data_IF_672259711892
#
_entry.id   IF_672259711892
#
_cell.length_a   1.000
_cell.length_b   1.000
_cell.length_c   1.000
_cell.angle_alpha   90.00
_cell.angle_beta   90.00
_cell.angle_gamma   90.00
#
_symmetry.space_group_name_H-M   'P 1'
#
loop_
_entity.id
_entity.type
_entity.pdbx_description
1 polymer ?
#
# COMPACT_ATOMS: atom_id res chain seq x y z
N UNK A 1 7.66 1.99 -11.45
CA UNK A 1 8.30 2.99 -12.10
C UNK A 1 9.28 3.62 -11.35
N UNK A 2 10.83 3.74 -11.06
CA UNK A 2 11.21 4.36 -10.28
C UNK A 2 12.33 5.66 -10.56
N UNK A 3 12.71 6.36 -10.21
CA UNK A 3 13.86 7.19 -10.65
C UNK A 3 15.10 6.86 -9.49
N UNK A 4 15.06 5.06 -9.00
CA UNK A 4 16.56 4.78 -8.49
C UNK A 4 18.01 5.32 -9.05
N UNK A 5 18.52 5.89 -7.95
CA UNK A 5 20.09 6.11 -7.87
C UNK A 5 20.25 8.13 -7.39
N UNK A 6 18.29 8.55 -8.02
CA UNK A 6 17.71 9.74 -7.06
C UNK A 6 18.41 9.67 -5.59
N UNK A 7 17.73 9.22 -5.06
CA UNK A 7 17.76 8.55 -3.50
C UNK A 7 17.63 7.42 -2.79
N UNK A 8 18.29 7.44 -1.48
CA UNK A 8 18.36 5.78 -1.33
C UNK A 8 17.00 5.24 -1.47
N UNK A 9 15.82 5.83 -0.96
CA UNK A 9 14.47 5.39 -0.62
C UNK A 9 14.30 4.57 -1.66
N UNK A 10 13.84 4.85 -3.42
CA UNK A 10 13.62 4.16 -4.18
C UNK A 10 14.07 2.51 -3.83
N UNK A 11 15.68 2.65 -3.55
CA UNK A 11 16.36 1.37 -3.25
C UNK A 11 16.22 0.67 -1.87
N UNK A 12 15.51 1.16 -0.83
CA UNK A 12 14.87 0.64 0.35
C UNK A 12 13.38 0.00 -0.13
N UNK A 13 12.60 0.80 -1.03
CA UNK A 13 11.50 0.20 -1.11
C UNK A 13 11.89 -1.13 -2.12
N UNK A 14 12.38 -1.26 -3.06
CA UNK A 14 12.53 -2.08 -4.10
C UNK A 14 13.26 -3.60 -3.43
N UNK A 15 14.21 -3.35 -2.63
CA UNK A 15 14.57 -4.10 -0.94
C UNK A 15 13.05 -4.85 -0.67
N UNK A 16 12.25 -3.95 0.01
CA UNK A 16 10.93 -4.36 0.42
C UNK A 16 9.99 -5.39 -0.59
N UNK A 17 9.88 -4.29 -1.72
CA UNK A 17 9.10 -5.11 -3.24
C UNK A 17 9.54 -6.54 -3.15
N UNK A 18 11.15 -6.75 -3.26
CA UNK A 18 11.19 -8.45 -3.63
C UNK A 18 11.06 -9.44 -2.92
N UNK A 19 10.94 -8.84 -1.26
CA UNK A 19 10.26 -9.93 0.22
C UNK A 19 9.13 -10.00 -0.46
N UNK A 20 8.27 -9.29 -1.01
CA UNK A 20 6.50 -9.51 -1.30
C UNK A 20 6.28 -10.20 -3.13
N UNK A 21 7.33 -10.00 -3.49
CA UNK A 21 7.36 -10.82 -4.69
C UNK A 21 6.62 -11.69 -4.98
N UNK A 22 6.05 -12.62 -3.83
CA UNK A 22 5.54 -13.92 -3.79
C UNK A 22 3.94 -13.81 -3.67
N UNK A 23 3.35 -12.69 -3.30
CA UNK A 23 1.96 -12.29 -3.31
C UNK A 23 1.59 -11.46 -4.44
N UNK A 24 2.42 -10.70 -5.10
CA UNK A 24 2.96 -9.50 -5.55
C UNK A 24 2.96 -10.02 -7.22
N UNK A 25 2.22 -10.21 -8.06
CA UNK A 25 2.45 -10.69 -9.94
C UNK A 25 3.23 -9.41 -10.44
N UNK A 26 4.67 -9.57 -10.33
CA UNK A 26 5.27 -8.11 -10.60
C UNK A 26 5.69 -8.46 -12.50
N UNK A 27 5.34 -6.90 -13.28
CA UNK A 27 4.88 -7.49 -14.90
C UNK A 27 6.26 -6.34 -15.21
N UNK A 28 6.89 -5.49 -14.54
CA UNK A 28 7.75 -4.71 -15.15
C UNK A 28 8.36 -3.76 -13.64
N UNK A 29 9.50 -3.89 -13.92
CA UNK A 29 10.54 -3.14 -13.13
C UNK A 29 11.63 -1.69 -13.56
N UNK A 30 10.26 -0.93 -14.04
CA UNK A 30 10.79 0.02 -15.52
C UNK A 30 11.86 1.33 -14.32
N UNK A 31 13.47 1.60 -14.29
CA UNK A 31 13.69 3.05 -14.38
C UNK A 31 13.49 4.30 -14.92
N UNK A 32 12.88 5.35 -14.54
CA UNK A 32 12.40 6.20 -15.19
C UNK A 32 13.42 7.60 -14.85
N UNK A 33 13.20 8.87 -15.44
CA UNK A 33 13.37 10.30 -14.80
C UNK A 33 12.21 10.86 -13.19
N UNK A 34 12.77 11.66 -12.72
CA UNK A 34 11.75 12.58 -12.26
C UNK A 34 12.44 13.98 -12.08
N UNK A 35 11.35 15.32 -11.12
CA UNK A 35 12.20 16.07 -10.56
C UNK A 35 13.35 16.38 -10.31
N UNK A 36 13.69 15.15 -9.29
CA UNK A 36 15.06 14.82 -8.88
C UNK A 36 16.01 14.30 -9.74
N UNK A 37 15.88 13.40 -10.43
CA UNK A 37 16.85 12.88 -11.25
C UNK A 37 16.34 13.16 -12.87
N UNK A 38 16.62 14.15 -13.52
CA UNK A 38 16.46 14.20 -14.91
C UNK A 38 17.43 13.89 -15.94
N UNK A 39 18.97 13.11 -15.28
CA UNK A 39 19.46 12.45 -16.24
C UNK A 39 18.81 10.88 -16.46
N UNK A 40 19.23 10.57 -17.47
CA UNK A 40 18.75 9.01 -17.91
C UNK A 40 18.55 7.91 -17.33
N UNK A 41 17.60 7.35 -17.23
CA UNK A 41 17.09 5.98 -16.12
C UNK A 41 18.82 5.19 -16.41
N UNK A 42 18.93 4.59 -15.10
CA UNK A 42 19.81 4.10 -14.89
C UNK A 42 19.49 2.46 -14.16
N UNK A 43 19.37 1.40 -15.03
CA UNK A 43 18.94 0.37 -14.55
C UNK A 43 19.87 -0.72 -13.55
N UNK A 44 20.91 -0.33 -13.27
CA UNK A 44 22.08 -0.86 -12.59
C UNK A 44 21.76 -1.25 -11.37
N UNK A 45 21.84 -0.36 -10.33
CA UNK A 45 20.95 -0.42 -9.22
C UNK A 45 19.86 -1.94 -8.90
N UNK A 46 18.88 -1.73 -9.65
CA UNK A 46 17.67 -2.70 -10.12
C UNK A 46 18.14 -4.05 -9.76
N UNK A 47 18.79 -4.32 -11.11
CA UNK A 47 19.52 -5.59 -11.02
C UNK A 47 20.60 -6.00 -10.20
N UNK A 48 21.16 -5.20 -9.66
CA UNK A 48 22.02 -5.44 -7.97
C UNK A 48 21.19 -5.55 -6.96
N UNK A 49 19.84 -5.25 -6.91
CA UNK A 49 19.46 -5.55 -5.86
C UNK A 49 18.50 -7.17 -5.70
N UNK A 50 17.95 -7.23 -7.65
CA UNK A 50 17.79 -8.65 -7.75
C UNK A 50 18.29 -9.63 -7.17
N UNK A 51 19.81 -9.04 -7.89
CA UNK A 51 20.61 -10.60 -7.94
C UNK A 51 20.80 -10.54 -6.20
N UNK A 52 21.37 -9.64 -4.95
CA UNK A 52 21.21 -9.76 -4.06
C UNK A 52 19.60 -10.79 -3.40
N UNK A 53 18.53 -10.25 -4.30
CA UNK A 53 17.72 -11.13 -3.56
C UNK A 53 17.63 -12.81 -4.31
N UNK A 54 18.58 -13.32 -5.37
CA UNK A 54 18.54 -14.31 -5.71
C UNK A 54 19.63 -14.97 -4.87
N UNK A 55 20.25 -14.53 -4.35
CA UNK A 55 21.15 -14.98 -3.50
C UNK A 55 20.06 -15.90 -1.93
N UNK A 56 19.32 -14.80 -1.58
CA UNK A 56 18.51 -15.35 -0.20
C UNK A 56 17.13 -15.76 -0.63
N UNK A 57 16.70 -15.83 -2.09
CA UNK A 57 15.62 -16.78 -2.24
C UNK A 57 15.34 -18.15 -2.10
N UNK A 58 16.55 -19.10 -1.54
CA UNK A 58 16.10 -20.42 -1.42
C UNK A 58 15.97 -20.55 0.05
N UNK A 59 16.51 -19.50 1.00
CA UNK A 59 15.74 -19.20 2.35
C UNK A 59 14.54 -19.28 2.30
N UNK A 60 14.14 -17.54 1.70
CA UNK A 60 13.08 -17.33 1.60
C UNK A 60 11.87 -18.91 0.77
N UNK A 61 12.33 -19.51 0.18
CA UNK A 61 10.91 -20.63 -0.38
C UNK A 61 11.36 -21.60 0.46
N UNK A 62 11.89 -21.38 1.75
CA UNK A 62 11.82 -22.28 3.00
C UNK A 62 10.54 -21.95 4.06
N UNK A 63 10.22 -20.85 3.57
CA UNK A 63 8.68 -19.67 4.63
C UNK A 63 7.41 -20.11 3.60
N UNK A 64 7.73 -19.53 2.67
CA UNK A 64 7.07 -19.57 1.66
C UNK A 64 7.15 -19.31 0.40
N UNK A 65 5.86 -20.14 -0.28
CA UNK A 65 5.72 -20.37 -2.25
C UNK A 65 5.57 -19.31 -2.77
N UNK A 66 5.99 -19.47 -4.01
CA UNK A 66 5.64 -18.80 -5.06
C UNK A 66 6.52 -17.38 -5.65
N UNK A 67 7.67 -17.40 -4.84
CA UNK A 67 8.74 -16.10 -5.03
C UNK A 67 9.16 -16.82 -6.46
N UNK A 68 9.47 -15.34 -7.23
CA UNK A 68 10.12 -15.37 -9.01
C UNK A 68 11.05 -15.45 -8.78
N UNK A 69 12.18 -16.32 -9.68
CA UNK A 69 13.63 -16.52 -10.10
C UNK A 69 14.04 -15.49 -10.41
N UNK A 70 15.39 -15.52 -10.11
CA UNK A 70 16.03 -13.99 -10.14
C UNK A 70 16.05 -13.60 -11.67
N UNK A 71 16.10 -14.55 -12.47
CA UNK A 71 16.25 -14.16 -13.83
C UNK A 71 14.76 -13.83 -14.77
N UNK A 72 13.64 -14.74 -13.61
CA UNK A 72 12.29 -13.40 -14.21
C UNK A 72 12.43 -12.41 -13.95
N UNK A 73 13.08 -12.07 -12.51
CA UNK A 73 12.57 -10.30 -11.91
C UNK A 73 14.05 -9.98 -13.57
N UNK A 74 15.32 -10.04 -13.47
CA UNK A 74 15.84 -9.24 -14.22
C UNK A 74 14.91 -9.21 -15.37
N UNK A 75 14.71 -9.77 -16.62
CA UNK A 75 13.72 -10.29 -17.78
C UNK A 75 12.56 -8.44 -17.60
N UNK A 76 12.38 -8.32 -16.51
CA UNK A 76 11.40 -7.08 -16.17
C UNK A 76 12.09 -5.84 -16.18
N UNK A 77 13.34 -6.04 -16.09
CA UNK A 77 13.65 -4.62 -15.90
C UNK A 77 14.23 -3.66 -17.13
N UNK A 78 13.44 -2.49 -17.16
CA UNK A 78 13.76 -1.54 -18.49
C UNK A 78 14.27 -0.62 -18.33
N UNK A 79 14.78 0.37 -19.13
CA UNK A 79 15.26 1.73 -18.76
C UNK A 79 13.74 2.01 -19.97
N UNK A 80 13.36 3.31 -18.69
CA UNK A 80 11.76 4.12 -19.36
C UNK A 80 12.76 5.78 -20.18
N UNK A 81 11.71 6.41 -20.26
CA UNK A 81 12.44 7.78 -21.27
C UNK A 81 13.73 8.49 -20.40
N UNK A 82 14.14 9.03 -21.46
CA UNK A 82 15.89 9.50 -21.23
C UNK A 82 16.08 10.46 -20.78
N UNK A 83 14.55 11.60 -21.41
CA UNK A 83 14.26 12.90 -20.78
C UNK A 83 13.43 13.19 -19.80
N UNK A 84 13.41 14.26 -19.01
CA UNK A 84 12.38 15.00 -17.96
C UNK A 84 11.20 14.88 -18.70
N UNK A 85 9.74 14.69 -18.41
CA UNK A 85 8.63 14.57 -18.14
C UNK A 85 7.97 14.61 -19.73
N UNK A 86 7.31 15.62 -19.94
CA UNK A 86 6.64 16.11 -21.24
C UNK A 86 7.75 15.94 -21.92
N UNK A 87 8.71 16.35 -22.25
CA UNK A 87 9.69 16.44 -22.78
C UNK A 87 10.42 15.33 -23.76
N UNK A 88 10.07 13.77 -22.98
CA UNK A 88 10.56 12.99 -23.13
C UNK A 88 9.63 12.12 -23.95
N UNK A 89 8.20 12.64 -24.09
CA UNK A 89 6.83 12.37 -24.85
C UNK A 89 6.71 12.52 -26.00
N UNK A 90 6.72 12.16 -27.01
CA UNK A 90 6.02 12.01 -28.25
C UNK A 90 6.48 10.78 -29.23
N UNK A 91 5.97 10.90 -30.42
CA UNK A 91 5.86 9.97 -31.42
C UNK A 91 7.84 9.50 -31.84
N UNK A 92 8.03 8.22 -32.00
CA UNK A 92 9.56 8.01 -32.05
C UNK A 92 10.29 8.01 -31.01
N UNK A 93 9.76 7.91 -29.66
CA UNK A 93 10.22 8.17 -28.69
C UNK A 93 10.07 7.01 -27.57
N UNK A 94 9.67 6.10 -28.24
CA UNK A 94 9.36 5.26 -27.19
C UNK A 94 10.85 4.21 -26.72
N UNK A 95 10.77 3.98 -25.56
CA UNK A 95 11.64 3.21 -24.43
C UNK A 95 11.48 2.08 -24.63
N UNK A 96 12.35 0.97 -24.07
CA UNK A 96 12.44 -0.12 -23.54
C UNK A 96 11.28 -0.55 -22.43
N UNK A 97 11.12 0.55 -21.26
CA UNK A 97 10.44 0.53 -20.84
C UNK A 97 8.85 1.12 -21.19
N UNK A 98 8.71 1.58 -21.74
CA UNK A 98 7.23 1.93 -22.79
C UNK A 98 6.37 1.03 -23.30
N UNK A 99 7.59 0.47 -24.17
CA UNK A 99 7.33 -1.16 -25.00
C UNK A 99 7.03 -2.08 -24.08
N UNK A 100 7.47 -1.98 -22.33
CA UNK A 100 7.07 -3.29 -21.76
C UNK A 100 5.50 -2.71 -21.12
N UNK A 101 5.45 -1.97 -20.97
CA UNK A 101 4.17 -1.18 -20.38
C UNK A 101 2.77 -1.29 -21.37
N UNK A 102 3.38 -0.94 -23.03
CA UNK A 102 2.50 -1.35 -23.74
C UNK A 102 2.10 -2.87 -23.66
N UNK A 103 2.62 -3.68 -23.55
CA UNK A 103 2.88 -5.15 -23.75
C UNK A 103 2.43 -5.63 -22.71
N UNK A 104 2.48 -5.11 -21.35
CA UNK A 104 1.80 -5.51 -20.32
C UNK A 104 0.27 -4.91 -20.23
N UNK A 105 -0.20 -4.21 -20.83
CA UNK A 105 -1.03 -3.31 -21.01
C UNK A 105 -2.03 -4.32 -21.77
N UNK A 106 -1.68 -4.64 -22.87
CA UNK A 106 -2.42 -5.29 -23.85
C UNK A 106 -2.49 -6.93 -23.48
N UNK A 107 -1.73 -7.85 -22.61
CA UNK A 107 -2.12 -8.40 -21.65
C UNK A 107 -3.59 -9.62 -21.50
N UNK A 108 -3.70 -9.86 -21.87
CA UNK A 108 -5.22 -10.92 -21.99
C UNK A 108 -5.07 -11.30 -20.73
N UNK A 109 -4.92 -10.93 -19.55
CA UNK A 109 -5.13 -10.80 -18.30
C UNK A 109 -6.76 -10.22 -17.54
N UNK A 110 -7.39 -11.10 -16.99
CA UNK A 110 -8.52 -10.48 -16.36
C UNK A 110 -8.22 -9.77 -15.15
N UNK A 111 -7.79 -9.54 -14.49
CA UNK A 111 -6.87 -8.78 -13.16
C UNK A 111 -6.63 -7.17 -14.04
N UNK A 112 -6.85 -6.46 -12.76
CA UNK A 112 -6.12 -4.87 -13.26
C UNK A 112 -4.50 -4.98 -13.26
N UNK A 113 -4.37 -4.17 -14.24
CA UNK A 113 -2.87 -3.77 -14.21
C UNK A 113 -2.91 -2.27 -12.92
N UNK A 114 -1.99 -2.89 -11.67
CA UNK A 114 -1.43 -1.75 -11.44
C UNK A 114 0.28 -1.04 -11.84
N UNK A 115 0.47 0.42 -11.69
CA UNK A 115 1.90 1.07 -12.41
C UNK A 115 1.49 2.35 -10.84
N UNK A 116 2.42 1.45 -9.80
CA UNK A 116 3.62 1.85 -8.99
C UNK A 116 4.12 3.00 -9.46
N UNK A 117 4.01 4.49 -9.02
CA UNK A 117 5.39 5.47 -9.63
C UNK A 117 5.83 6.27 -8.52
N UNK A 118 7.30 5.79 -8.39
CA UNK A 118 8.00 6.43 -7.11
C UNK A 118 8.93 7.92 -7.70
N UNK A 119 8.68 7.59 -9.49
CA UNK A 119 9.40 9.55 -9.31
C UNK A 119 8.33 9.51 -10.69
N UNK A 120 8.93 10.09 -11.54
CA UNK A 120 8.01 10.60 -12.81
C UNK A 120 7.34 9.33 -13.69
N UNK A 121 6.06 9.85 -14.03
CA UNK A 121 5.29 8.98 -14.99
C UNK A 121 5.43 9.03 -16.40
N UNK A 122 6.53 9.77 -16.76
CA UNK A 122 6.60 10.08 -18.41
C UNK A 122 6.33 9.03 -19.38
N UNK A 123 6.97 7.41 -18.75
CA UNK A 123 7.04 6.52 -19.32
C UNK A 123 5.76 5.93 -19.93
N UNK A 124 4.71 6.22 -18.77
CA UNK A 124 3.55 5.94 -18.66
C UNK A 124 2.90 6.26 -19.78
N UNK A 125 3.42 8.17 -19.48
CA UNK A 125 2.77 8.91 -20.63
C UNK A 125 3.04 8.43 -22.16
N UNK A 126 4.03 8.19 -22.40
CA UNK A 126 4.73 7.74 -24.09
C UNK A 126 3.64 6.06 -24.17
N UNK A 127 4.33 5.21 -23.06
CA UNK A 127 3.10 4.03 -24.06
C UNK A 127 1.53 4.46 -23.59
N UNK A 128 0.93 5.35 -23.38
CA UNK A 128 -0.49 5.61 -23.43
C UNK A 128 -0.37 6.11 -25.01
N UNK A 129 0.39 7.17 -25.32
CA UNK A 129 0.44 8.22 -26.64
C UNK A 129 0.51 6.89 -27.43
N UNK A 130 1.24 5.79 -27.40
CA UNK A 130 1.70 4.96 -28.59
C UNK A 130 0.11 3.99 -28.21
N UNK A 131 -0.51 3.94 -27.55
CA UNK A 131 -1.49 3.09 -27.69
C UNK A 131 -2.99 3.88 -28.22
N UNK A 132 -2.89 5.25 -27.62
CA UNK A 132 -3.58 6.19 -28.19
C UNK A 132 -3.33 6.16 -29.87
N UNK A 133 -2.55 6.55 -30.35
CA UNK A 133 -2.37 6.07 -31.81
C UNK A 133 -2.80 5.23 -32.45
N UNK A 134 -2.58 3.89 -31.94
CA UNK A 134 -2.56 2.75 -32.32
C UNK A 134 -3.95 1.82 -32.06
N UNK A 135 -4.43 2.26 -31.43
CA UNK A 135 -5.75 2.19 -30.57
C UNK A 135 -7.35 3.09 -31.10
N UNK A 136 -8.32 2.06 -31.59
CA UNK A 136 -9.51 3.02 -31.52
C UNK A 136 -10.48 3.62 -30.49
N UNK A 137 -11.16 4.24 -30.41
CA UNK A 137 -10.98 5.36 -29.08
C UNK A 137 -11.88 3.92 -28.12
N UNK A 138 -12.70 3.01 -28.69
CA UNK A 138 -13.53 2.23 -27.80
C UNK A 138 -12.79 0.94 -27.65
N UNK A 139 -11.45 0.61 -28.01
CA UNK A 139 -10.24 0.13 -27.63
C UNK A 139 -9.97 0.51 -26.58
N UNK A 140 -9.00 2.03 -26.71
CA UNK A 140 -8.24 2.84 -25.75
C UNK A 140 -9.06 2.59 -24.56
N UNK A 141 -10.56 2.98 -24.55
CA UNK A 141 -11.67 3.16 -23.01
C UNK A 141 -11.53 1.65 -22.09
N UNK A 142 -11.28 0.66 -23.21
CA UNK A 142 -11.43 -0.60 -22.19
C UNK A 142 -10.21 -0.52 -22.19
N UNK A 143 -8.81 -0.16 -22.39
CA UNK A 143 -7.71 -0.56 -21.71
C UNK A 143 -7.58 0.18 -20.77
N UNK A 144 -8.12 1.41 -20.58
CA UNK A 144 -8.19 2.85 -19.27
C UNK A 144 -8.68 1.99 -17.94
N UNK A 145 -9.74 1.47 -18.73
CA UNK A 145 -10.80 0.53 -17.21
C UNK A 145 -9.73 -0.28 -16.48
N UNK A 146 -8.97 -0.93 -16.94
CA UNK A 146 -7.95 -1.54 -16.82
C UNK A 146 -6.93 -1.64 -15.64
N UNK A 147 -6.40 -0.31 -16.34
CA UNK A 147 -5.52 0.56 -15.70
C UNK A 147 -5.54 1.12 -13.81
N UNK A 148 -4.68 0.75 -12.99
CA UNK A 148 -4.62 1.73 -11.52
C UNK A 148 -3.25 2.29 -11.48
N UNK A 149 -3.14 3.28 -11.36
CA UNK A 149 -2.21 4.41 -11.09
C UNK A 149 -2.20 4.81 -9.66
N UNK A 150 -0.70 4.53 -8.77
CA UNK A 150 -0.47 5.42 -7.72
C UNK A 150 0.69 5.85 -7.76
N UNK A 151 0.80 7.17 -8.05
CA UNK A 151 1.87 7.73 -7.84
C UNK A 151 2.40 8.35 -5.99
N UNK A 152 3.59 8.72 -6.16
CA UNK A 152 4.21 8.95 -4.96
C UNK A 152 4.17 10.94 -5.06
N UNK A 153 3.24 11.55 -4.96
CA UNK A 153 2.77 12.46 -5.42
C UNK A 153 2.90 12.68 -7.81
N UNK A 154 2.87 13.70 -8.32
CA UNK A 154 3.59 13.56 -9.38
C UNK A 154 4.94 14.11 -9.34
N UNK A 155 5.76 13.30 -9.78
CA UNK A 155 7.49 13.87 -9.86
C UNK A 155 8.01 14.75 -11.29
N UNK A 156 7.13 14.71 -12.64
CA UNK A 156 6.90 15.32 -13.43
C UNK A 156 5.58 16.03 -13.57
N UNK A 157 5.74 16.48 -14.96
CA UNK A 157 4.60 17.35 -15.59
C UNK A 157 3.78 16.11 -16.47
N UNK A 158 4.25 14.62 -16.42
CA UNK A 158 3.55 13.86 -17.28
C UNK A 158 2.43 13.07 -16.80
N UNK A 159 2.26 13.62 -15.23
CA UNK A 159 1.18 12.91 -14.51
C UNK A 159 0.13 13.60 -15.19
N UNK A 160 0.64 15.03 -14.44
CA UNK A 160 -1.19 16.14 -14.54
C UNK A 160 -1.54 15.86 -16.53
N UNK A 161 -0.72 15.63 -17.52
CA UNK A 161 -0.94 15.56 -18.61
C UNK A 161 -1.56 13.91 -18.96
N UNK A 162 -1.19 13.03 -18.01
CA UNK A 162 -2.24 11.81 -17.80
C UNK A 162 -3.31 11.81 -18.10
N UNK A 163 -3.90 12.62 -16.42
CA UNK A 163 -5.27 12.83 -15.59
C UNK A 163 -5.91 13.73 -16.93
N UNK A 164 -5.41 14.96 -17.37
CA UNK A 164 -6.07 15.91 -18.58
C UNK A 164 -6.45 14.61 -19.44
N UNK A 165 -5.78 13.95 -19.94
CA UNK A 165 -6.05 13.14 -21.63
C UNK A 165 -6.65 12.08 -21.23
N UNK A 166 -6.55 11.29 -19.76
CA UNK A 166 -7.60 10.45 -19.55
C UNK A 166 -8.52 10.46 -18.60
N UNK A 167 -9.15 10.79 -18.32
CA UNK A 167 -9.95 11.80 -17.00
C UNK A 167 -10.54 10.28 -16.19
N UNK A 168 -10.58 9.33 -17.33
CA UNK A 168 -11.33 8.42 -16.57
C UNK A 168 -10.82 7.00 -16.17
N UNK A 169 -8.98 7.12 -16.55
CA UNK A 169 -8.26 6.43 -15.75
C UNK A 169 -8.37 6.32 -14.27
N UNK A 170 -8.17 5.22 -13.29
CA UNK A 170 -8.09 5.08 -12.35
C UNK A 170 -6.89 5.68 -11.57
N UNK A 171 -6.73 6.45 -10.73
CA UNK A 171 -5.30 7.55 -10.90
C UNK A 171 -5.24 7.88 -9.32
N UNK A 172 -4.54 7.56 -8.20
CA UNK A 172 -4.18 8.24 -7.13
C UNK A 172 -2.80 8.79 -6.72
N UNK A 173 -2.99 9.97 -6.46
CA UNK A 173 -2.27 11.02 -6.34
C UNK A 173 -2.38 11.98 -5.31
N UNK A 174 -1.64 12.67 -4.70
CA UNK A 174 -1.25 13.83 -3.52
C UNK A 174 -1.19 15.23 -4.74
N UNK A 175 -1.51 15.58 -5.44
CA UNK A 175 -1.27 16.61 -6.35
C UNK A 175 -0.73 17.54 -6.02
N UNK A 176 -0.59 18.05 -4.37
CA UNK A 176 -0.26 19.57 -3.51
C UNK A 176 1.42 19.06 -3.40
N UNK A 177 1.67 19.89 -2.36
CA UNK A 177 3.24 20.07 -1.82
C UNK A 177 3.40 18.36 -1.11
N UNK A 178 4.14 18.12 -1.19
CA UNK A 178 5.10 16.84 -0.45
C UNK A 178 4.11 16.93 1.27
N UNK A 179 4.56 17.86 2.02
CA UNK A 179 4.99 17.44 2.91
C UNK A 179 2.83 17.18 3.48
N UNK A 180 1.71 17.68 2.13
CA UNK A 180 0.64 17.89 2.73
C UNK A 180 0.11 16.09 2.19
N UNK A 181 1.01 15.11 2.12
CA UNK A 181 0.93 14.28 1.22
C UNK A 181 0.78 12.86 2.21
N UNK A 182 -0.15 12.26 1.93
CA UNK A 182 -0.39 11.19 2.54
C UNK A 182 0.68 10.11 2.99
N UNK A 183 1.38 9.70 1.72
CA UNK A 183 2.42 8.38 1.76
C UNK A 183 3.55 8.98 2.58
N UNK A 184 3.48 10.18 3.30
CA UNK A 184 4.47 10.89 4.06
C UNK A 184 4.23 10.17 5.93
N UNK A 185 2.97 9.76 6.02
CA UNK A 185 2.67 8.94 6.71
C UNK A 185 3.24 7.63 6.85
N UNK A 186 4.61 7.01 5.96
CA UNK A 186 5.10 6.05 5.85
C UNK A 186 6.32 6.50 6.83
N UNK A 187 7.04 7.76 6.67
CA UNK A 187 8.43 7.84 6.74
C UNK A 187 9.23 8.79 7.94
N UNK A 188 7.68 9.66 8.70
CA UNK A 188 7.92 10.69 9.58
C UNK A 188 7.47 10.50 10.49
N UNK A 189 7.64 11.05 11.89
CA UNK A 189 7.22 10.84 13.26
C UNK A 189 6.01 12.01 13.20
N UNK A 190 5.59 11.36 14.20
CA UNK A 190 4.04 12.03 14.04
C UNK A 190 4.03 11.30 15.64
N UNK A 191 2.70 12.28 16.54
CA UNK A 191 2.10 12.10 17.87
C UNK A 191 1.32 10.91 17.86
N UNK A 192 1.51 10.47 18.85
CA UNK A 192 0.72 9.03 19.01
C UNK A 192 1.16 7.99 18.24
N UNK A 193 1.80 7.74 16.74
CA UNK A 193 2.59 6.82 15.69
C UNK A 193 3.45 5.87 16.59
N UNK A 194 3.68 5.21 16.79
CA UNK A 194 4.99 4.24 17.13
C UNK A 194 5.73 4.78 16.23
N UNK A 195 7.27 6.22 16.51
CA UNK A 195 8.03 6.45 15.90
C UNK A 195 9.29 5.13 15.84
N UNK A 196 9.73 4.43 17.14
CA UNK A 196 10.38 3.71 16.99
C UNK A 196 10.98 2.62 15.55
N UNK A 197 9.77 2.54 15.48
CA UNK A 197 9.65 1.33 14.26
C UNK A 197 10.21 2.08 12.76
N UNK A 198 10.72 3.11 12.40
CA UNK A 198 11.39 3.81 12.00
C UNK A 198 12.61 4.69 12.02
N UNK A 199 12.95 4.33 13.19
CA UNK A 199 14.39 4.77 13.86
C UNK A 199 15.61 4.38 12.91
N UNK A 200 16.55 4.58 13.06
CA UNK A 200 17.71 4.35 12.54
C UNK A 200 18.53 3.18 12.88
N UNK A 201 18.58 2.80 14.37
CA UNK A 201 18.52 1.57 14.82
C UNK A 201 17.93 0.89 14.41
N UNK A 202 16.54 1.02 14.56
CA UNK A 202 15.63 -0.33 14.86
C UNK A 202 15.90 -0.49 13.24
N UNK A 203 15.67 0.41 11.75
CA UNK A 203 16.51 -0.11 10.84
C UNK A 203 17.48 -1.18 11.14
N UNK A 204 18.80 -0.61 11.27
CA UNK A 204 19.83 -0.92 11.26
C UNK A 204 19.78 -2.48 11.83
N UNK A 205 19.33 -3.06 12.72
CA UNK A 205 19.09 -4.16 13.87
C UNK A 205 18.19 -5.05 12.88
N UNK A 206 16.89 -4.61 12.21
CA UNK A 206 15.73 -5.58 11.70
C UNK A 206 15.94 -5.68 10.44
N UNK A 207 16.49 -4.62 9.88
CA UNK A 207 16.50 -4.90 8.02
C UNK A 207 18.16 -5.29 7.76
N UNK A 208 18.81 -3.80 8.50
CA UNK A 208 20.12 -3.85 7.92
C UNK A 208 21.41 -5.28 8.18
N UNK A 209 21.23 -5.02 9.09
CA UNK A 209 22.28 -6.20 10.08
C UNK A 209 22.02 -7.56 10.04
N UNK A 210 22.77 -8.41 9.98
CA UNK A 210 22.59 -9.54 9.62
C UNK A 210 21.50 -10.42 8.58
N UNK A 211 21.17 -9.48 7.96
CA UNK A 211 20.10 -10.22 6.56
C UNK A 211 20.34 -10.30 5.75
N UNK A 212 21.06 -11.34 5.39
CA UNK A 212 22.22 -12.02 4.25
C UNK A 212 21.90 -10.55 3.68
N UNK A 213 22.63 -10.74 1.71
CA UNK A 213 22.73 -10.74 0.81
C UNK A 213 21.46 -9.08 0.69
N UNK A 214 20.38 -9.19 0.63
CA UNK A 214 19.62 -8.15 0.31
C UNK A 214 19.47 -7.17 1.62
N UNK A 215 19.83 -7.34 2.79
CA UNK A 215 20.21 -6.66 3.93
C UNK A 215 21.15 -5.57 3.61
N UNK A 216 22.30 -6.46 2.98
CA UNK A 216 23.09 -5.12 2.57
C UNK A 216 22.73 -4.40 1.60
N UNK A 217 21.94 -4.55 0.81
CA UNK A 217 21.45 -3.85 -0.53
C UNK A 217 20.21 -2.47 0.38
N UNK A 218 20.19 -2.25 1.42
CA UNK A 218 19.26 -1.38 1.92
C UNK A 218 19.81 -0.54 2.72
N UNK A 219 19.93 0.53 1.46
CA UNK A 219 20.90 1.82 2.49
C UNK A 219 20.68 2.81 3.52
N UNK A 220 21.51 3.76 4.06
CA UNK A 220 20.64 4.25 5.40
C UNK A 220 20.09 5.18 4.67
N UNK A 221 19.08 5.85 5.76
CA UNK A 221 17.89 6.85 4.74
C UNK A 221 18.67 8.07 5.31
N UNK A 222 18.59 8.95 3.95
CA UNK A 222 19.29 10.39 4.12
C UNK A 222 18.27 11.54 3.77
N UNK A 223 17.02 11.52 3.56
CA UNK A 223 15.82 12.32 3.27
C UNK A 223 14.74 11.48 4.48
N UNK A 224 13.92 10.55 3.71
CA UNK A 224 13.57 9.81 4.39
C UNK A 224 13.17 8.49 4.19
N UNK A 225 12.57 7.59 4.64
CA UNK A 225 12.90 5.73 4.66
C UNK A 225 11.52 5.63 3.90
N UNK A 226 11.79 5.07 3.00
CA UNK A 226 10.96 4.38 1.85
C UNK A 226 9.57 4.79 1.73
N UNK A 227 9.99 6.68 1.06
CA UNK A 227 8.71 7.59 0.90
C UNK A 227 7.75 6.79 -0.45
N UNK A 228 7.95 5.79 -1.11
CA UNK A 228 7.06 5.32 -2.07
C UNK A 228 6.49 3.83 -1.82
N UNK A 229 6.97 3.43 -1.06
CA UNK A 229 6.29 2.03 -0.63
C UNK A 229 5.35 1.89 -0.06
N UNK A 230 3.96 2.83 0.19
CA UNK A 230 2.77 2.86 0.41
C UNK A 230 2.16 2.76 -1.12
N UNK A 231 2.88 3.02 -2.27
CA UNK A 231 1.94 3.09 -3.47
C UNK A 231 2.12 1.49 -3.87
N UNK A 232 2.29 0.76 -3.36
CA UNK A 232 2.12 -0.74 -3.22
C UNK A 232 1.60 -1.83 -2.19
N UNK A 233 1.69 -0.89 -1.05
CA UNK A 233 1.36 -1.82 0.32
C UNK A 233 0.31 -2.32 0.10
N UNK A 234 -0.75 -1.42 -0.02
CA UNK A 234 -2.44 -1.84 -0.78
C UNK A 234 -2.54 -3.03 -1.43
N UNK A 235 -1.22 -3.72 -2.12
CA UNK A 235 -1.69 -4.99 -3.13
C UNK A 235 -1.36 -6.22 -2.00
N UNK A 236 -0.76 -6.19 -0.85
CA UNK A 236 -0.26 -7.46 -0.24
C UNK A 236 -1.54 -7.57 0.16
N UNK A 237 -2.10 -9.10 0.28
CA UNK A 237 -3.29 -9.86 0.81
C UNK A 237 -3.59 -9.92 2.28
N UNK A 238 -3.29 -9.18 2.81
CA UNK A 238 -3.10 -9.22 4.53
C UNK A 238 -4.44 -9.50 5.34
N UNK A 239 -5.86 -8.89 4.07
CA UNK A 239 -7.40 -9.43 4.43
C UNK A 239 -7.85 -7.79 5.05
N UNK A 240 -6.61 -6.33 5.55
CA UNK A 240 -7.40 -5.49 5.97
C UNK A 240 -7.30 -4.63 4.07
N UNK A 241 -6.41 -4.70 3.55
CA UNK A 241 -6.51 -3.99 1.96
C UNK A 241 -7.25 -4.67 0.59
N UNK A 242 -7.75 -4.07 0.38
CA UNK A 242 -8.24 -3.44 -1.16
C UNK A 242 -8.33 -2.45 -2.00
N UNK A 243 -7.33 -2.99 -3.03
CA UNK A 243 -6.86 -1.49 -3.29
C UNK A 243 -7.89 -1.00 -4.56
N UNK A 244 -8.68 -2.01 -4.98
CA UNK A 244 -9.70 -1.69 -5.93
C UNK A 244 -10.86 -0.48 -5.15
N UNK A 245 -11.01 -0.15 -3.62
CA UNK A 245 -11.71 0.64 -3.05
C UNK A 245 -10.37 2.01 -2.25
N UNK A 246 -9.62 2.66 -3.00
CA UNK A 246 -8.90 3.23 -2.28
C UNK A 246 -9.57 3.85 -1.00
N UNK A 247 -11.21 4.31 -0.28
CA UNK A 247 -12.00 5.18 -0.14
C UNK A 247 -11.71 3.69 1.44
N UNK A 248 -11.29 2.67 1.43
CA UNK A 248 -11.41 1.35 1.90
C UNK A 248 -10.36 1.32 3.54
N UNK A 249 -9.03 2.24 2.89
CA UNK A 249 -8.33 2.60 3.77
C UNK A 249 -7.26 1.00 4.20
N UNK A 250 -6.43 1.29 4.19
CA UNK A 250 -4.97 -0.09 4.16
C UNK A 250 -3.61 0.07 4.53
N UNK A 251 -2.97 -0.48 4.27
CA UNK A 251 -1.60 -0.18 4.26
C UNK A 251 -0.50 0.99 3.52
N UNK A 252 -1.80 0.77 2.24
CA UNK A 252 -1.44 1.97 1.10
C UNK A 252 -2.11 3.81 1.55
N UNK A 253 -2.96 3.53 2.34
CA UNK A 253 -3.35 4.60 3.00
C UNK A 253 -5.04 4.58 2.42
N UNK A 254 -5.61 5.73 2.64
CA UNK A 254 -7.45 5.95 2.44
C UNK A 254 -6.74 7.06 1.64
N UNK A 255 -7.46 6.95 0.32
CA UNK A 255 -8.18 8.19 -0.27
C UNK A 255 -9.51 8.12 -0.99
N UNK A 256 -10.39 9.65 -1.25
CA UNK A 256 -11.14 9.70 -1.84
C UNK A 256 -11.38 10.39 -2.85
N UNK A 257 -12.33 10.10 -3.86
CA UNK A 257 -12.42 10.40 -5.06
C UNK A 257 -13.37 11.98 -5.02
N UNK A 258 -12.64 12.98 -5.17
CA UNK A 258 -13.33 14.49 -5.42
C UNK A 258 -12.07 15.11 -5.92
N UNK A 259 -12.73 16.56 -6.51
CA UNK A 259 -11.78 17.34 -7.17
C UNK A 259 -11.07 18.19 -5.98
N UNK A 260 -9.69 18.20 -6.02
CA UNK A 260 -9.09 18.71 -4.69
C UNK A 260 -9.35 20.19 -5.10
N UNK A 261 -9.65 21.32 -3.60
CA UNK A 261 -9.75 22.60 -3.98
C UNK A 261 -7.77 23.06 -4.42
N UNK A 262 -7.78 24.36 -5.38
CA UNK A 262 -6.54 24.75 -5.63
C UNK A 262 -6.22 25.64 -4.78
N UNK A 263 -4.97 26.46 -4.23
CA UNK A 263 -4.45 27.56 -3.33
C UNK A 263 -3.67 27.63 -4.61
N UNK A 264 -3.69 28.75 -5.72
CA UNK A 264 -2.97 29.56 -6.18
C UNK A 264 -1.57 29.78 -5.26
N UNK A 265 -1.43 29.80 -4.27
CA UNK A 265 -0.36 30.73 -3.50
C UNK A 265 0.14 29.22 -3.42
N UNK A 266 -0.46 27.86 -3.21
CA UNK A 266 0.83 27.32 -2.67
C UNK A 266 2.00 26.96 -3.90
N UNK A 267 3.10 26.81 -3.69
CA UNK A 267 4.06 26.91 -4.09
C UNK A 267 5.04 25.12 -4.03
N UNK A 268 5.76 24.87 -5.20
CA UNK A 268 6.39 23.29 -4.62
C UNK A 268 7.73 23.18 -6.06
N UNK A 269 8.02 22.13 -6.25
CA UNK A 269 9.58 22.24 -7.01
C UNK A 269 9.05 22.16 -7.95
N UNK A 270 7.40 21.76 -8.54
CA UNK A 270 7.07 22.69 -9.76
C UNK A 270 5.82 23.26 -9.81
N UNK A 271 5.42 23.71 -11.12
CA UNK A 271 4.29 24.37 -11.00
C UNK A 271 2.58 23.72 -10.44
N UNK A 272 2.32 23.66 -9.88
CA UNK A 272 1.08 23.33 -9.31
C UNK A 272 -0.08 23.85 -10.05
N UNK A 273 -0.64 22.73 -10.90
CA UNK A 273 -2.19 23.17 -11.48
C UNK A 273 -3.32 22.74 -10.85
N UNK A 274 -4.55 23.21 -11.09
CA UNK A 274 -6.07 22.81 -10.99
C UNK A 274 -6.47 21.65 -11.23
N UNK A 275 -6.66 20.86 -10.56
CA UNK A 275 -7.23 19.58 -11.62
C UNK A 275 -8.96 19.40 -12.11
N UNK A 276 -8.98 19.42 -13.22
CA UNK A 276 -10.26 19.61 -13.88
C UNK A 276 -11.40 19.32 -13.49
N UNK A 277 -11.26 18.01 -12.94
CA UNK A 277 -12.40 16.76 -12.68
C UNK A 277 -11.69 16.03 -11.19
N UNK A 278 -12.83 15.14 -10.77
CA UNK A 278 -12.67 14.40 -9.61
C UNK A 278 -11.27 13.51 -9.96
N UNK A 279 -10.66 12.95 -8.79
CA UNK A 279 -9.27 12.20 -8.69
C UNK A 279 -9.29 11.37 -7.51
N UNK A 280 -8.55 10.19 -7.36
CA UNK A 280 -8.34 9.49 -6.46
C UNK A 280 -7.20 10.56 -5.13
N UNK A 281 -7.44 11.24 -4.38
CA UNK A 281 -6.44 12.21 -3.58
C UNK A 281 -6.82 11.77 -1.61
N UNK A 282 -5.91 13.14 -1.10
CA UNK A 282 -5.85 12.66 -0.07
C UNK A 282 -7.24 12.56 0.74
N UNK A 283 -7.19 12.05 2.10
CA UNK A 283 -8.57 11.91 3.13
C UNK A 283 -8.62 11.99 4.13
N UNK A 284 -8.89 12.44 5.25
CA UNK A 284 -8.27 12.00 6.61
C UNK A 284 -8.80 11.04 7.65
N UNK A 285 -8.35 10.53 8.15
CA UNK A 285 -8.73 9.65 9.76
C UNK A 285 -8.89 10.24 10.89
N UNK A 286 -9.63 9.76 11.55
CA UNK A 286 -9.22 10.47 12.59
C UNK A 286 -9.33 9.07 13.78
N UNK A 287 -8.38 9.44 14.07
CA UNK A 287 -7.89 7.67 15.29
C UNK A 287 -6.93 8.02 16.57
N UNK A 288 -7.42 7.47 17.61
CA UNK A 288 -6.85 7.51 19.13
C UNK A 288 -5.72 6.05 18.36
N UNK A 289 -4.83 6.37 18.81
CA UNK A 289 -3.94 5.21 19.07
C UNK A 289 -3.98 4.24 20.53
N UNK A 290 -3.50 2.78 20.25
CA UNK A 290 -3.77 1.62 20.88
C UNK A 290 -2.84 1.71 21.67
N UNK A 291 -2.34 1.67 23.13
CA UNK A 291 -1.61 1.28 23.77
C UNK A 291 -1.60 0.32 24.92
N UNK A 292 -0.60 -0.87 25.18
CA UNK A 292 -0.58 -1.77 26.26
C UNK A 292 -1.15 -1.65 27.01
N UNK A 293 -1.93 -2.19 28.22
CA UNK A 293 -2.54 -1.85 29.47
C UNK A 293 -1.98 -2.69 30.56
N UNK A 294 -1.52 -2.21 31.35
CA UNK A 294 -0.61 -3.30 32.48
C UNK A 294 -1.69 -3.93 33.23
N UNK A 295 -3.09 -3.74 33.13
CA UNK A 295 -4.02 -4.53 33.83
C UNK A 295 -5.62 -4.14 32.81
N UNK A 296 -6.02 -5.33 33.05
CA UNK A 296 -7.53 -5.79 32.02
C UNK A 296 -7.37 -6.00 30.47
N UNK A 297 -8.10 -5.33 29.83
CA UNK A 297 -7.83 -5.47 28.38
C UNK A 297 -6.40 -4.99 28.14
N UNK A 298 -5.81 -6.73 26.99
CA UNK A 298 -4.65 -6.00 26.44
C UNK A 298 -4.19 -5.04 25.98
N UNK A 299 -4.62 -4.18 24.96
CA UNK A 299 -5.09 -2.73 24.48
C UNK A 299 -5.92 -1.96 25.07
N UNK A 300 -5.64 -1.08 24.96
CA UNK A 300 -7.09 0.23 25.60
C UNK A 300 -6.35 1.31 24.56
N UNK A 301 -7.49 2.41 24.19
CA UNK A 301 -7.20 3.71 23.68
C UNK A 301 -6.28 4.53 24.75
N UNK A 302 -5.12 4.70 23.82
CA UNK A 302 -4.72 5.91 24.92
C UNK A 302 -5.30 7.00 25.21
N UNK A 303 -4.82 7.55 26.32
CA UNK A 303 -5.87 9.24 26.60
C UNK A 303 -5.37 10.28 26.16
N UNK A 304 -4.46 10.14 24.93
CA UNK A 304 -4.32 11.41 24.11
C UNK A 304 -5.39 11.97 23.03
N UNK A 305 -5.89 13.04 22.96
CA UNK A 305 -6.96 13.69 21.75
C UNK A 305 -6.56 12.70 20.57
N UNK A 306 -7.85 12.09 20.30
CA UNK A 306 -8.21 11.83 18.58
C UNK A 306 -7.34 12.57 17.86
N UNK A 307 -6.71 12.10 16.36
CA UNK A 307 -5.85 12.74 15.83
C UNK A 307 -6.70 13.07 14.55
N UNK A 308 -6.54 13.88 13.93
CA UNK A 308 -7.23 14.15 12.63
C UNK A 308 -6.10 14.14 11.65
N UNK A 309 -5.73 13.51 10.53
CA UNK A 309 -4.84 13.66 9.06
C UNK A 309 -5.24 13.01 8.14
N UNK A 310 -4.30 13.41 7.14
CA UNK A 310 -4.53 11.94 6.28
C UNK A 310 -3.34 11.07 6.08
N UNK A 311 -2.38 11.28 6.87
CA UNK A 311 -1.19 10.65 6.91
C UNK A 311 -1.36 9.30 7.95
N UNK A 312 -2.58 9.20 9.04
CA UNK A 312 -3.01 8.72 9.58
C UNK A 312 -3.40 7.41 8.98
N UNK A 313 -4.14 8.21 8.12
CA UNK A 313 -4.45 6.49 7.17
C UNK A 313 -3.58 5.83 6.54
N UNK A 314 -2.33 5.97 6.82
CA UNK A 314 -0.84 4.61 6.69
C UNK A 314 -0.29 4.57 7.96
N UNK A 315 -0.05 5.79 8.98
CA UNK A 315 0.79 5.52 10.47
C UNK A 315 0.37 4.70 10.79
N UNK A 316 -1.13 4.59 10.87
CA UNK A 316 -2.01 3.76 12.09
C UNK A 316 -1.94 2.44 12.31
N UNK A 317 -1.25 1.80 10.64
CA UNK A 317 -0.64 0.63 10.66
C UNK A 317 0.76 0.39 10.40
N UNK A 318 1.60 1.35 10.96
CA UNK A 318 2.98 1.47 10.44
C UNK A 318 3.59 0.57 11.10
N UNK A 319 3.80 0.05 12.81
CA UNK A 319 3.97 -1.21 13.66
C UNK A 319 3.96 -2.30 12.71
N UNK A 320 2.64 -2.34 12.27
CA UNK A 320 2.20 -3.76 11.48
C UNK A 320 3.36 -4.80 10.26
N UNK A 321 3.23 -3.41 9.12
CA UNK A 321 4.04 -3.40 8.31
C UNK A 321 5.78 -3.15 8.37
N UNK A 322 6.09 -2.72 9.75
CA UNK A 322 7.47 -2.82 9.92
C UNK A 322 7.83 -4.05 10.26
N UNK A 323 7.05 -5.17 10.95
CA UNK A 323 7.05 -5.92 12.07
C UNK A 323 7.00 -6.99 10.46
N UNK A 324 6.14 -6.92 9.65
CA UNK A 324 5.93 -8.18 8.71
C UNK A 324 7.21 -7.85 7.58
N UNK A 325 8.09 -6.58 7.40
CA UNK A 325 9.22 -6.27 6.54
C UNK A 325 10.16 -7.16 7.80
N UNK A 326 10.23 -6.95 8.79
CA UNK A 326 11.71 -7.27 9.69
C UNK A 326 11.59 -8.97 10.04
N UNK A 327 10.43 -9.65 9.93
CA UNK A 327 10.28 -11.26 9.57
C UNK A 327 10.44 -11.72 8.16
N UNK A 328 10.26 -10.88 7.24
CA UNK A 328 10.46 -11.47 5.95
C UNK A 328 11.67 -11.11 5.78
N UNK A 329 12.58 -10.21 6.57
CA UNK A 329 14.32 -9.90 6.22
C UNK A 329 15.08 -10.96 7.28
N UNK A 330 14.13 -11.78 7.94
CA UNK A 330 14.38 -12.96 8.90
C UNK A 330 14.39 -14.27 8.06
N UNK A 331 13.59 -14.49 7.04
CA UNK A 331 13.37 -15.08 6.51
C UNK A 331 14.77 -15.83 4.88
N UNK A 332 15.29 -14.18 5.36
CA UNK A 332 16.47 -14.24 4.18
C UNK A 332 17.86 -15.17 4.76
N UNK A 333 17.65 -15.29 5.88
CA UNK A 333 18.87 -16.19 6.69
C UNK A 333 18.65 -17.19 7.15
N UNK A 334 17.21 -16.93 8.14
CA UNK A 334 16.63 -18.19 8.84
C UNK A 334 15.93 -19.17 8.58
N UNK A 335 15.69 -20.73 8.69
CA UNK A 335 14.98 -21.64 8.40
C UNK A 335 13.48 -21.56 9.42
N UNK A 336 12.73 -22.30 8.79
CA UNK A 336 11.07 -21.89 9.17
C UNK A 336 10.80 -21.94 10.54
N UNK A 337 11.39 -23.07 11.31
CA UNK A 337 11.54 -22.65 13.01
C UNK A 337 11.74 -22.01 13.70
N UNK A 338 12.65 -21.09 13.26
CA UNK A 338 13.88 -19.99 13.51
C UNK A 338 12.95 -18.21 13.39
N UNK A 339 12.05 -18.62 12.56
CA UNK A 339 11.51 -16.99 12.11
C UNK A 339 9.66 -16.85 12.25
N UNK A 340 9.18 -16.04 12.14
CA UNK A 340 7.92 -15.80 13.15
C UNK A 340 7.31 -15.74 11.46
N UNK A 341 5.98 -16.65 11.83
CA UNK A 341 4.88 -16.36 10.44
C UNK A 341 3.23 -15.41 10.44
N UNK A 342 3.17 -14.84 9.72
CA UNK A 342 1.78 -14.29 9.92
C UNK A 342 0.39 -15.48 10.72
N UNK A 343 -0.26 -15.03 11.10
CA UNK A 343 -1.58 -15.64 12.10
C UNK A 343 -2.44 -16.31 10.71
N UNK A 344 -3.02 -17.08 10.51
CA UNK A 344 -4.20 -17.29 9.57
C UNK A 344 -5.53 -17.15 9.97
N UNK A 345 -6.21 -15.66 9.95
CA UNK A 345 -7.44 -15.40 10.16
C UNK A 345 -8.55 -16.24 9.63
N UNK A 346 -9.13 -16.81 10.40
CA UNK A 346 -11.09 -17.62 9.73
C UNK A 346 -11.63 -17.02 10.53
N UNK A 347 -13.11 -16.76 9.80
CA UNK A 347 -14.23 -16.13 10.41
C UNK A 347 -15.25 -18.00 9.80
N UNK A 348 -16.04 -18.11 10.80
CA UNK A 348 -17.37 -18.92 10.60
C UNK A 348 -18.53 -18.09 9.98
N UNK A 349 -18.22 -17.50 9.47
CA UNK A 349 -19.46 -16.04 9.16
C UNK A 349 -18.84 -15.72 7.58
N UNK A 350 -19.76 -15.02 6.89
CA UNK A 350 -19.41 -14.68 5.53
C UNK A 350 -18.55 -13.22 5.81
N UNK A 351 -17.92 -12.59 5.14
CA UNK A 351 -17.16 -11.24 5.14
C UNK A 351 -18.52 -10.14 4.97
N UNK A 352 -19.30 -10.14 4.41
CA UNK A 352 -20.49 -9.60 4.19
C UNK A 352 -22.07 -10.14 4.89
N UNK A 353 -22.60 -9.20 5.51
CA UNK A 353 -24.08 -9.73 6.21
C UNK A 353 -24.70 -8.59 6.29
N UNK A 354 -26.14 -9.04 5.65
CA UNK A 354 -27.34 -7.90 5.71
C UNK A 354 -27.92 -8.79 7.44
N UNK A 355 -28.59 -7.58 7.97
CA UNK A 355 -29.40 -7.51 9.21
C UNK A 355 -30.63 -6.41 9.10
N UNK A 356 -31.30 -6.72 9.97
CA UNK A 356 -32.45 -6.13 9.94
C UNK A 356 -32.08 -4.57 11.29
N UNK A 357 -32.40 -3.73 11.15
CA UNK A 357 -32.68 -2.77 12.24
C UNK A 357 -32.98 -3.49 13.38
N UNK A 358 -32.07 -3.44 14.37
CA UNK A 358 -32.54 -3.94 16.17
C UNK A 358 -32.22 -5.78 15.91
N UNK A 359 -31.92 -6.09 14.78
CA UNK A 359 -31.68 -7.62 14.89
C UNK A 359 -30.06 -8.15 15.33
N UNK A 360 -30.32 -9.53 15.97
CA UNK A 360 -28.64 -9.72 16.82
C UNK A 360 -27.95 -10.15 15.89
N UNK A 361 -27.03 -10.29 15.85
CA UNK A 361 -25.37 -10.94 14.94
C UNK A 361 -24.34 -11.27 15.53
N UNK A 362 -23.71 -11.74 15.25
CA UNK A 362 -22.38 -12.64 15.65
C UNK A 362 -21.62 -12.56 14.56
N UNK A 363 -19.97 -11.87 14.53
CA UNK A 363 -18.99 -12.50 13.64
C UNK A 363 -17.80 -13.12 14.66
N UNK A 364 -17.55 -14.26 14.26
CA UNK A 364 -16.22 -15.31 14.92
C UNK A 364 -15.27 -15.80 14.39
N UNK A 365 -14.55 -15.98 14.86
CA UNK A 365 -13.34 -15.99 14.36
C UNK A 365 -12.00 -17.14 15.37
N UNK A 366 -13.13 -18.17 16.24
CA UNK A 366 -12.32 -19.04 16.62
C UNK A 366 -11.71 -19.71 16.19
N UNK A 367 -11.65 -19.78 14.42
CA UNK A 367 -10.53 -20.84 13.99
C UNK A 367 -9.68 -20.41 13.34
N UNK A 368 -9.23 -18.70 13.70
CA UNK A 368 -8.07 -18.56 13.53
C UNK A 368 -7.14 -19.20 14.40
N UNK A 369 -5.85 -19.42 13.64
CA UNK A 369 -4.70 -20.30 14.13
C UNK A 369 -3.18 -19.24 13.94
N UNK A 370 -2.46 -19.90 14.32
CA UNK A 370 -0.77 -19.38 14.53
C UNK A 370 -0.13 -20.43 13.90
N UNK A 371 0.06 -20.28 12.61
CA UNK A 371 1.70 -21.42 12.39
C UNK A 371 2.66 -21.88 12.58
N UNK A 372 2.90 -20.68 13.44
CA UNK A 372 4.31 -21.55 14.69
C UNK A 372 3.96 -21.97 16.03
N UNK A 373 2.61 -21.63 16.30
CA UNK A 373 1.70 -22.20 17.57
C UNK A 373 1.65 -21.12 18.42
N UNK A 374 1.65 -19.67 18.01
CA UNK A 374 1.99 -18.71 19.10
C UNK A 374 0.74 -18.28 19.34
N UNK A 375 0.46 -17.86 21.00
CA UNK A 375 -0.95 -17.47 21.31
C UNK A 375 -1.21 -15.88 20.63
N UNK A 376 -2.49 -16.09 20.15
CA UNK A 376 -2.96 -14.97 19.47
C UNK A 376 -3.82 -13.64 20.36
N UNK A 377 -3.96 -12.31 20.05
CA UNK A 377 -4.63 -11.59 20.07
C UNK A 377 -5.74 -11.34 19.12
N UNK A 378 -7.26 -10.54 19.47
CA UNK A 378 -8.56 -10.84 18.68
C UNK A 378 -8.62 -9.38 19.04
N UNK A 379 -8.69 -8.33 18.33
CA UNK A 379 -9.25 -7.20 18.35
C UNK A 379 -10.04 -6.46 17.09
N UNK A 380 -11.27 -6.25 17.23
CA UNK A 380 -12.15 -5.47 16.47
C UNK A 380 -12.63 -4.46 16.70
N UNK A 381 -12.27 -3.59 15.45
CA UNK A 381 -12.74 -2.14 15.68
C UNK A 381 -14.06 -1.77 14.51
N UNK A 382 -14.46 -0.81 14.67
CA UNK A 382 -15.13 -0.32 13.36
C UNK A 382 -14.51 0.28 13.14
N UNK A 383 -14.50 1.02 11.27
CA UNK A 383 -14.11 1.67 10.57
C UNK A 383 -14.31 2.92 9.96
N UNK A 384 -15.55 3.80 10.48
CA UNK A 384 -16.26 5.11 10.45
C UNK A 384 -16.22 5.52 9.05
N UNK A 385 -15.54 5.75 9.16
CA UNK A 385 -14.93 6.87 7.86
C UNK A 385 -15.01 6.01 6.90
N UNK A 386 -14.84 5.00 6.71
CA UNK A 386 -15.34 4.25 5.23
C UNK A 386 -17.20 3.65 5.21
N UNK A 387 -17.66 3.32 6.47
CA UNK A 387 -18.90 3.22 6.65
C UNK A 387 -20.08 3.78 6.41
N UNK A 388 -21.11 4.34 5.57
CA UNK A 388 -22.00 4.82 5.85
C UNK A 388 -22.87 5.48 7.26
N UNK A 389 -22.78 4.60 8.12
CA UNK A 389 -23.02 4.39 9.50
C UNK A 389 -21.96 5.07 10.21
N UNK A 390 -22.22 6.68 10.64
CA UNK A 390 -21.16 7.17 11.03
C UNK A 390 -20.88 7.02 12.54
N UNK A 391 -21.94 6.72 14.08
CA UNK A 391 -21.96 6.68 15.06
C UNK A 391 -21.39 5.24 15.55
N UNK A 392 -20.51 5.47 16.85
CA UNK A 392 -19.93 4.20 17.25
C UNK A 392 -21.07 3.63 17.71
N UNK A 393 -20.71 2.11 17.31
CA UNK A 393 -21.54 0.99 17.94
C UNK A 393 -20.92 0.68 19.34
N UNK A 394 -21.62 0.03 20.01
CA UNK A 394 -21.62 -0.57 21.23
C UNK A 394 -21.74 -2.15 21.03
N UNK A 395 -20.04 -2.68 21.53
CA UNK A 395 -20.58 -3.62 21.64
C UNK A 395 -21.34 -4.77 22.06
N UNK A 396 -21.52 -6.04 22.58
CA UNK A 396 -22.46 -5.92 23.86
C UNK A 396 -21.56 -7.18 24.82
N UNK A 397 -21.17 -7.22 26.11
CA UNK A 397 -20.11 -7.72 26.57
C UNK A 397 -20.06 -9.44 26.30
N UNK A 398 -18.65 -9.54 25.83
CA UNK A 398 -18.52 -11.28 25.48
C UNK A 398 -17.12 -11.83 26.50
N UNK A 399 -17.52 -13.06 26.65
CA UNK A 399 -16.55 -13.66 27.74
C UNK A 399 -15.01 -13.70 26.80
N UNK A 400 -14.60 -13.58 25.37
CA UNK A 400 -13.99 -14.05 24.86
C UNK A 400 -13.69 -13.15 23.42
N UNK A 401 -12.57 -13.05 23.37
CA UNK A 401 -11.92 -11.70 22.46
C UNK A 401 -12.20 -12.06 20.70
N UNK A 402 -12.44 -13.56 20.63
CA UNK A 402 -12.57 -13.76 19.36
C UNK A 402 -14.40 -13.89 18.54
N UNK A 403 -14.88 -13.40 19.87
CA UNK A 403 -16.25 -13.37 19.20
C UNK A 403 -16.55 -11.60 19.32
N UNK A 404 -17.12 -11.37 18.50
CA UNK A 404 -17.96 -9.90 18.14
C UNK A 404 -19.49 -9.78 18.65
N UNK A 405 -19.59 -9.70 19.29
CA UNK A 405 -21.62 -9.45 19.68
C UNK A 405 -22.05 -8.49 19.20
N UNK A 406 -23.57 -7.87 19.23
CA UNK A 406 -24.11 -7.24 18.36
C UNK A 406 -25.64 -6.88 18.42
N UNK A 407 -26.51 -6.44 18.80
CA UNK A 407 -27.90 -5.70 18.07
C UNK A 407 -27.20 -4.77 17.06
N UNK A 408 -27.49 -4.94 15.87
CA UNK A 408 -27.84 -3.89 14.65
C UNK A 408 -28.67 -2.77 14.99
N UNK A 409 -27.93 -1.34 15.24
CA UNK A 409 -28.31 0.10 15.34
C UNK A 409 -29.90 0.58 14.71
N UNK A 410 -30.98 0.81 14.97
CA UNK A 410 -31.68 1.47 14.34
C UNK A 410 -31.43 2.07 13.50
N UNK A 411 -31.89 2.15 11.86
CA UNK A 411 -31.48 2.89 10.54
C UNK A 411 -33.09 3.39 9.98
N UNK A 412 -32.95 4.15 9.37
CA UNK A 412 -34.09 4.92 8.60
C UNK A 412 -34.15 4.21 7.37
N UNK A 413 -32.94 4.19 7.07
CA UNK A 413 -32.69 4.04 5.22
C UNK A 413 -31.74 2.67 5.33
N UNK A 414 -31.39 2.42 4.06
CA UNK A 414 -30.13 1.33 4.45
C UNK A 414 -28.63 1.82 4.63
N UNK A 415 -27.78 1.18 5.72
CA UNK A 415 -26.80 1.76 6.23
C UNK A 415 -25.98 0.51 5.94
N UNK A 416 -24.18 1.05 5.87
CA UNK A 416 -23.39 -0.04 5.89
C UNK A 416 -21.89 0.60 7.47
N UNK A 417 -22.12 -1.00 7.91
CA UNK A 417 -21.15 -0.47 8.95
C UNK A 417 -19.91 -1.53 8.49
N UNK A 418 -18.47 -1.18 8.47
CA UNK A 418 -17.21 -1.70 8.07
C UNK A 418 -16.82 -1.90 9.67
N UNK A 419 -16.85 -3.56 9.89
CA UNK A 419 -15.98 -3.79 11.24
C UNK A 419 -14.47 -4.13 10.13
N UNK A 420 -13.44 -4.33 11.39
CA UNK A 420 -11.87 -4.83 10.90
C UNK A 420 -11.61 -5.72 12.21
N UNK A 421 -11.60 -7.09 11.89
CA UNK A 421 -11.00 -7.91 12.64
C UNK A 421 -9.77 -7.77 12.68
N UNK A 422 -8.23 -7.51 13.64
CA UNK A 422 -7.31 -7.37 13.67
C UNK A 422 -6.64 -8.40 14.64
N UNK A 423 -6.13 -9.75 14.26
CA UNK A 423 -5.60 -10.05 14.96
C UNK A 423 -3.58 -10.39 15.09
N UNK A 424 -3.28 -10.41 16.19
CA UNK A 424 -1.73 -10.35 16.34
C UNK A 424 -1.23 -11.36 17.21
N UNK A 425 -0.17 -12.33 17.00
CA UNK A 425 0.22 -13.21 17.50
C UNK A 425 1.19 -13.16 18.63
N UNK A 426 2.28 -13.68 19.14
CA UNK A 426 2.95 -13.27 20.64
C UNK A 426 4.66 -13.65 19.95
N UNK A 427 4.75 -13.75 18.49
CA UNK A 427 6.17 -14.28 17.89
C UNK A 427 7.20 -12.90 17.62
N UNK A 428 8.28 -12.46 17.77
CA UNK A 428 9.35 -11.84 17.47
C UNK A 428 9.77 -11.59 15.66
N UNK A 429 9.57 -10.70 15.24
CA UNK A 429 8.72 -9.49 15.64
C UNK A 429 6.80 -9.84 15.65
N UNK A 430 6.71 -9.38 16.15
CA UNK A 430 4.58 -9.38 16.03
C UNK A 430 4.10 -9.26 14.66
N UNK A 431 3.10 -10.25 14.71
CA UNK A 431 2.56 -10.56 13.16
C UNK A 431 1.37 -10.11 13.44
N UNK A 432 0.87 -9.26 12.08
CA UNK A 432 -0.55 -9.27 12.22
C UNK A 432 -1.46 -9.63 10.64
N UNK A 433 -2.44 -9.92 10.68
CA UNK A 433 -3.47 -10.09 9.67
C UNK A 433 -4.40 -9.66 10.17
N UNK A 434 -5.65 -9.77 9.06
CA UNK A 434 -6.77 -8.78 9.46
C UNK A 434 -7.72 -9.78 8.84
N UNK A 435 -9.32 -9.70 8.82
CA UNK A 435 -10.37 -9.30 8.31
C UNK A 435 -11.48 -8.20 8.48
N UNK A 436 -11.72 -7.92 6.89
CA UNK A 436 -13.18 -6.75 7.14
C UNK A 436 -13.97 -7.44 7.09
N UNK A 437 -15.05 -7.37 7.89
CA UNK A 437 -16.44 -7.63 7.67
C UNK A 437 -17.43 -6.20 7.46
N UNK A 438 -18.03 -6.56 6.56
CA UNK A 438 -19.32 -5.46 6.06
C UNK A 438 -20.66 -5.78 6.59
N UNK A 439 -21.35 -5.00 6.99
CA UNK A 439 -22.64 -5.17 7.88
C UNK A 439 -23.58 -4.09 6.95
N UNK A 440 -24.29 -4.93 6.13
CA UNK A 440 -25.80 -3.99 5.73
C UNK A 440 -26.88 -3.79 6.56
N UNK A 441 -27.30 -2.90 7.30
CA UNK A 441 -28.19 -3.06 7.94
C UNK A 441 -29.66 -2.29 7.51
N UNK A 442 -30.60 -2.81 7.50
CA UNK A 442 -31.48 -1.84 6.86
C UNK A 442 -32.32 -1.63 7.90
N UNK A 443 -33.49 -0.51 7.07
CA UNK A 443 -34.65 -0.71 7.72
C UNK A 443 -35.86 -1.64 8.49
N UNK A 444 -36.56 -1.65 9.17
CA UNK A 444 -37.36 -2.48 9.75
C UNK A 444 -38.24 -2.91 8.37
#
# INVERSE_FOLDING_TARGET
MTDIGNEPDDSQTMVRLMLYSNVIDIEGLVASTSIHKKSPPEVSMIRQIIKAYGEVRPHLLKHEKGFPTEKQLLNLVKAGQQEYGMKGVQEGKNSEGSDLLVKAILKEDSRPLWISAWGGVNTLAQALLQLQQSKSKNEMDKLIKKLRVYTISDQDDAGFWIRENFPDLFYIVSPNSYQSSTWIGMAQPFKGANNEVISNSWIEKNIQQGKGSLGRMYPDVSFGMEGDTPSWLGLIPNGLNNMEHPDWGGWGGRYQYYQPEFDPNERWLFELKPESHPIWTNTDDTYTPLVKAQWGKTIVPDSIKPIVSNQVTIWRWREDFQNDFAARMDWCVKNYKEANHPPIVKLSHPETLTVKSGEHFELDARLTEDPDGDALSFYWMQYPEVSSYKRKIVREPCNVSWLFDMKAPKVTKPETVHIILKVTDKGSPQLTRYKRVIINILPK
#
